data_IF_213540051436
#
_entry.id   IF_213540051436
#
_cell.length_a   1.000
_cell.length_b   1.000
_cell.length_c   1.000
_cell.angle_alpha   90.00
_cell.angle_beta   90.00
_cell.angle_gamma   90.00
#
_symmetry.space_group_name_H-M   'P 1'
#
loop_
_entity.id
_entity.type
_entity.pdbx_description
1 polymer ?
#
# COMPACT_ATOMS: atom_id res chain seq x y z
N UNK A 1 49.61 -22.75 -44.63
CA UNK A 1 49.93 -23.72 -43.52
C UNK A 1 50.05 -22.67 -42.29
N UNK A 2 50.66 -21.76 -42.02
CA UNK A 2 50.93 -20.81 -40.92
C UNK A 2 49.86 -19.16 -40.85
N UNK A 3 48.63 -19.22 -41.77
CA UNK A 3 48.05 -18.32 -41.63
C UNK A 3 46.59 -19.06 -41.45
N UNK A 4 46.45 -20.58 -41.53
CA UNK A 4 45.19 -21.15 -41.04
C UNK A 4 45.12 -21.46 -39.56
N UNK A 5 46.50 -21.97 -39.18
CA UNK A 5 47.17 -22.08 -37.74
C UNK A 5 46.70 -20.59 -36.50
N UNK A 6 46.78 -19.48 -37.13
CA UNK A 6 47.20 -18.16 -36.26
C UNK A 6 45.02 -17.69 -36.15
N UNK A 7 44.40 -18.50 -37.39
CA UNK A 7 43.23 -17.89 -37.28
C UNK A 7 42.32 -19.37 -36.55
N UNK A 8 43.07 -20.25 -36.15
CA UNK A 8 42.03 -21.17 -35.43
C UNK A 8 42.75 -20.84 -33.99
N UNK A 9 44.14 -20.41 -33.75
CA UNK A 9 44.17 -19.68 -32.21
C UNK A 9 43.72 -19.13 -31.83
N UNK A 10 43.13 -17.94 -32.85
CA UNK A 10 42.38 -16.86 -32.52
C UNK A 10 41.00 -17.41 -32.08
N UNK A 11 40.55 -17.76 -32.29
CA UNK A 11 39.30 -18.71 -32.60
C UNK A 11 39.03 -18.92 -30.89
N UNK A 12 40.13 -19.73 -30.60
CA UNK A 12 40.64 -20.56 -29.43
C UNK A 12 40.36 -19.45 -28.36
N UNK A 13 40.99 -18.73 -28.28
CA UNK A 13 41.43 -17.55 -27.74
C UNK A 13 39.58 -16.92 -27.55
N UNK A 14 39.38 -16.53 -28.44
CA UNK A 14 38.23 -15.66 -28.32
C UNK A 14 36.81 -16.70 -28.01
N UNK A 15 37.30 -17.41 -28.08
CA UNK A 15 35.61 -19.16 -27.07
C UNK A 15 36.38 -18.98 -25.69
N UNK A 16 37.94 -19.06 -25.82
CA UNK A 16 38.39 -18.78 -24.22
C UNK A 16 37.86 -17.82 -23.24
N UNK A 17 38.02 -16.72 -23.76
CA UNK A 17 37.32 -15.36 -23.12
C UNK A 17 35.97 -15.65 -23.36
N UNK A 18 35.30 -16.24 -23.85
CA UNK A 18 33.83 -15.66 -23.95
C UNK A 18 33.46 -16.97 -22.67
N UNK A 19 34.11 -17.86 -22.94
CA UNK A 19 34.05 -18.85 -21.88
C UNK A 19 34.05 -18.82 -20.67
N UNK A 20 35.12 -17.87 -20.59
CA UNK A 20 35.53 -17.38 -18.95
C UNK A 20 34.46 -16.27 -18.82
N UNK A 21 33.96 -15.54 -19.65
CA UNK A 21 33.05 -14.38 -19.02
C UNK A 21 31.67 -14.90 -19.19
N UNK A 22 31.55 -16.40 -19.78
CA UNK A 22 30.26 -16.90 -19.33
C UNK A 22 30.28 -17.58 -17.73
N UNK A 23 31.10 -17.80 -17.10
CA UNK A 23 31.50 -18.30 -16.02
C UNK A 23 31.99 -17.69 -14.83
N UNK A 24 32.00 -16.45 -15.14
CA UNK A 24 32.88 -15.40 -14.46
C UNK A 24 31.09 -14.56 -14.01
N UNK A 25 30.30 -14.63 -15.01
CA UNK A 25 28.70 -13.67 -14.77
C UNK A 25 28.22 -14.56 -13.60
N UNK A 26 27.79 -15.68 -13.46
CA UNK A 26 27.32 -16.50 -12.84
C UNK A 26 28.02 -16.97 -11.04
N UNK A 27 29.17 -16.62 -11.64
CA UNK A 27 30.53 -17.07 -9.77
C UNK A 27 30.38 -15.59 -9.36
N UNK A 28 30.21 -14.76 -10.20
CA UNK A 28 30.29 -13.75 -9.31
C UNK A 28 28.99 -12.71 -8.46
N UNK A 29 28.26 -13.44 -8.94
CA UNK A 29 26.45 -13.51 -8.98
C UNK A 29 26.28 -14.70 -7.49
N UNK A 30 27.08 -15.38 -7.71
CA UNK A 30 26.53 -16.32 -6.74
C UNK A 30 27.61 -16.13 -5.52
N UNK A 31 28.78 -15.60 -5.65
CA UNK A 31 29.69 -15.09 -4.61
C UNK A 31 29.03 -13.88 -4.07
N UNK A 32 27.59 -13.01 -4.46
CA UNK A 32 27.41 -12.11 -3.98
C UNK A 32 25.90 -12.24 -3.02
N UNK A 33 25.44 -13.52 -3.66
CA UNK A 33 24.57 -14.28 -3.22
C UNK A 33 24.82 -15.27 -1.84
N UNK A 34 26.11 -15.28 -1.80
CA UNK A 34 26.48 -16.22 -0.70
C UNK A 34 26.65 -15.70 0.44
N UNK A 35 26.64 -14.08 0.12
CA UNK A 35 27.37 -13.58 1.26
C UNK A 35 26.41 -12.82 2.06
N UNK A 36 25.29 -12.92 1.54
CA UNK A 36 23.45 -12.56 2.38
C UNK A 36 23.48 -11.23 2.78
N UNK A 37 24.31 -10.76 1.58
CA UNK A 37 24.46 -9.15 1.10
C UNK A 37 25.71 -8.57 1.58
N UNK A 38 26.47 -8.81 2.10
CA UNK A 38 27.73 -8.56 2.71
C UNK A 38 28.79 -7.70 1.56
N UNK A 39 28.46 -8.86 0.65
CA UNK A 39 29.37 -8.20 -0.32
C UNK A 39 28.72 -7.48 -1.30
N UNK A 40 27.26 -6.88 -1.44
CA UNK A 40 26.68 -5.89 -1.79
C UNK A 40 27.15 -4.76 -0.84
N UNK A 41 27.36 -4.62 0.21
CA UNK A 41 27.40 -3.60 1.37
C UNK A 41 28.78 -2.78 1.28
N UNK A 42 29.70 -3.87 -0.15
CA UNK A 42 31.10 -3.52 0.01
C UNK A 42 31.29 -2.15 -1.14
N UNK A 43 30.01 -2.11 -1.55
CA UNK A 43 30.07 -1.29 -2.48
C UNK A 43 29.45 0.15 -1.44
N UNK A 44 30.16 1.57 -1.47
CA UNK A 44 29.64 2.54 -0.70
C UNK A 44 27.92 2.95 -0.95
N UNK A 45 27.66 2.79 -2.46
CA UNK A 45 26.20 3.25 -2.87
C UNK A 45 25.61 2.74 -2.30
N UNK A 46 25.76 1.52 -1.80
CA UNK A 46 24.41 0.58 -1.07
C UNK A 46 24.45 0.01 0.59
N UNK A 47 25.63 0.88 1.01
CA UNK A 47 26.23 0.65 2.37
C UNK A 47 24.58 1.06 3.06
N UNK A 48 23.87 2.07 2.69
CA UNK A 48 22.96 2.93 3.52
C UNK A 48 21.55 1.67 3.38
N UNK A 49 20.96 1.32 2.45
CA UNK A 49 20.26 0.38 2.33
C UNK A 49 20.22 -0.96 2.68
N UNK A 50 21.86 -1.62 2.47
CA UNK A 50 21.71 -2.78 3.12
C UNK A 50 21.92 -2.55 4.97
N UNK A 51 22.21 -1.42 5.33
CA UNK A 51 22.36 -0.92 6.64
C UNK A 51 20.82 -0.82 7.31
N UNK A 52 19.79 -0.11 6.83
CA UNK A 52 18.81 0.13 6.73
C UNK A 52 18.02 -1.45 6.77
N UNK A 53 18.35 -2.26 5.82
CA UNK A 53 17.72 -3.73 5.82
C UNK A 53 18.33 -5.27 7.02
N UNK A 54 19.48 -4.61 7.48
CA UNK A 54 19.95 -5.12 8.38
C UNK A 54 19.11 -5.23 10.05
N UNK A 55 18.74 -3.96 10.12
CA UNK A 55 17.56 -3.55 11.29
C UNK A 55 16.16 -3.28 11.05
N UNK A 56 16.09 -4.14 9.90
CA UNK A 56 14.66 -4.29 9.65
C UNK A 56 13.60 -5.49 10.20
N UNK A 57 12.79 -5.27 9.97
CA UNK A 57 11.91 -6.64 9.83
C UNK A 57 12.11 -8.08 9.37
N UNK A 58 12.91 -7.39 7.80
CA UNK A 58 13.50 -8.44 7.01
C UNK A 58 14.81 -8.92 7.18
N UNK A 59 15.49 -8.42 8.06
CA UNK A 59 16.73 -8.67 8.32
C UNK A 59 17.37 -9.84 8.30
N UNK A 60 16.66 -11.02 7.80
CA UNK A 60 16.94 -12.03 7.91
C UNK A 60 16.54 -12.96 6.68
N UNK A 61 15.98 -12.42 6.10
CA UNK A 61 15.93 -12.48 4.31
C UNK A 61 16.80 -12.11 3.36
N UNK A 62 17.25 -12.76 3.01
CA UNK A 62 18.49 -12.57 2.26
C UNK A 62 17.56 -11.79 0.76
N UNK A 63 18.78 -10.29 0.18
CA UNK A 63 18.51 -9.29 -0.72
C UNK A 63 17.59 -10.34 -1.86
N UNK A 64 18.39 -11.47 -1.67
CA UNK A 64 18.05 -11.96 -3.78
C UNK A 64 16.38 -12.43 -3.55
N UNK A 65 16.56 -12.42 -2.48
CA UNK A 65 14.57 -13.39 -2.55
C UNK A 65 13.67 -12.33 -2.55
N UNK A 66 14.61 -10.80 -2.81
CA UNK A 66 13.36 -9.22 -3.26
C UNK A 66 13.36 -9.17 -4.52
N UNK A 67 15.14 -8.59 -4.70
CA UNK A 67 15.50 -7.99 -5.59
C UNK A 67 16.10 -8.80 -7.26
N UNK A 68 15.78 -10.42 -6.55
CA UNK A 68 16.33 -11.62 -7.87
C UNK A 68 17.62 -11.83 -7.71
N UNK A 69 17.78 -12.51 -8.11
CA UNK A 69 19.06 -13.33 -8.28
C UNK A 69 19.85 -13.98 -9.70
N UNK A 70 20.92 -14.52 -9.80
CA UNK A 70 21.27 -15.07 -10.99
C UNK A 70 20.39 -15.76 -11.84
N UNK A 71 19.36 -16.23 -11.14
CA UNK A 71 18.71 -17.04 -11.74
C UNK A 71 17.58 -16.76 -12.41
N UNK A 72 17.57 -15.22 -12.10
CA UNK A 72 16.39 -14.64 -12.75
C UNK A 72 16.42 -14.44 -14.46
N UNK A 73 15.50 -14.92 -14.67
CA UNK A 73 15.17 -15.56 -16.51
C UNK A 73 15.03 -13.79 -17.17
N UNK A 74 15.22 -13.17 -16.39
CA UNK A 74 14.84 -11.53 -17.06
C UNK A 74 16.35 -11.15 -17.72
N UNK A 75 16.18 -11.05 -18.55
CA UNK A 75 17.66 -10.37 -19.26
C UNK A 75 17.63 -9.23 -18.75
N UNK A 76 16.81 -8.37 -19.30
CA UNK A 76 16.34 -6.93 -18.60
C UNK A 76 17.76 -7.00 -16.69
N UNK A 77 17.57 -7.71 -16.06
CA UNK A 77 17.80 -7.59 -14.67
C UNK A 77 19.26 -7.68 -14.87
N UNK A 78 19.92 -8.75 -15.90
CA UNK A 78 21.13 -8.76 -15.24
C UNK A 78 21.87 -7.65 -16.71
N UNK A 79 21.23 -7.14 -17.57
CA UNK A 79 21.87 -6.05 -18.34
C UNK A 79 21.84 -4.55 -16.99
N UNK A 80 20.67 -4.56 -16.39
CA UNK A 80 20.98 -3.71 -15.37
C UNK A 80 22.04 -3.94 -14.88
N UNK A 81 22.29 -4.95 -13.99
CA UNK A 81 23.31 -5.19 -12.70
C UNK A 81 24.82 -4.37 -13.68
N UNK A 82 25.07 -5.15 -15.01
CA UNK A 82 26.03 -4.42 -15.74
C UNK A 82 25.79 -3.03 -15.71
N UNK A 83 24.75 -2.77 -16.00
CA UNK A 83 24.78 -1.33 -16.24
C UNK A 83 25.30 -0.37 -14.82
N UNK A 84 24.96 -1.01 -13.78
CA UNK A 84 25.65 -0.31 -12.50
C UNK A 84 26.57 -0.05 -12.00
N UNK A 85 27.14 -1.56 -12.90
CA UNK A 85 28.78 -1.69 -12.51
C UNK A 85 29.70 -0.50 -13.25
N UNK A 86 29.17 -0.47 -14.27
CA UNK A 86 29.69 0.51 -15.38
C UNK A 86 29.55 1.92 -14.68
N UNK A 87 28.01 2.13 -14.12
CA UNK A 87 27.92 3.23 -13.81
C UNK A 87 28.97 3.78 -12.83
N UNK A 88 29.10 3.02 -11.73
CA UNK A 88 29.88 2.82 -10.49
C UNK A 88 31.98 3.29 -11.21
N UNK A 89 32.19 2.53 -11.87
CA UNK A 89 33.02 2.87 -12.65
C UNK A 89 33.53 3.96 -13.32
N UNK A 90 32.49 4.95 -13.59
CA UNK A 90 32.55 6.17 -14.51
C UNK A 90 32.02 7.19 -13.17
N UNK A 91 31.85 6.27 -12.06
CA UNK A 91 31.37 7.86 -11.18
C UNK A 91 30.02 8.86 -11.54
N UNK A 92 29.31 7.82 -12.80
CA UNK A 92 28.10 8.16 -13.28
C UNK A 92 27.22 7.72 -11.80
N UNK A 93 27.11 7.92 -10.77
CA UNK A 93 25.88 7.16 -9.61
C UNK A 93 25.48 8.75 -9.30
N UNK A 94 23.30 7.93 -9.41
CA UNK A 94 22.76 8.87 -8.35
C UNK A 94 23.20 9.33 -7.26
N UNK A 95 22.91 10.31 -6.56
CA UNK A 95 23.18 10.92 -5.17
C UNK A 95 22.19 9.53 -4.20
N UNK A 96 21.06 9.10 -5.09
CA UNK A 96 20.36 8.59 -4.23
C UNK A 96 19.96 7.28 -5.15
N UNK A 97 20.30 5.91 -4.44
CA UNK A 97 19.70 4.73 -5.01
C UNK A 97 18.52 3.97 -4.81
N UNK A 98 17.83 3.96 -5.94
CA UNK A 98 16.25 3.80 -5.33
C UNK A 98 15.55 2.38 -7.13
N UNK A 99 15.27 2.16 -6.35
CA UNK A 99 13.95 0.65 -7.27
C UNK A 99 12.96 1.68 -7.89
N UNK A 100 13.54 1.41 -9.94
CA UNK A 100 13.00 2.13 -10.42
C UNK A 100 11.29 1.50 -10.70
N UNK A 101 10.16 1.93 -11.29
CA UNK A 101 9.36 1.48 -11.06
C UNK A 101 9.32 -0.10 -11.50
N UNK A 102 9.76 -0.37 -12.64
CA UNK A 102 9.70 -1.77 -13.04
C UNK A 102 9.69 -3.10 -11.86
N UNK A 103 10.89 -2.39 -11.23
CA UNK A 103 11.63 -3.15 -10.61
C UNK A 103 10.68 -3.62 -9.21
N UNK A 104 9.76 -2.28 -8.80
CA UNK A 104 8.96 -2.08 -7.99
C UNK A 104 8.11 -3.15 -8.08
N UNK A 105 7.61 -3.04 -9.37
CA UNK A 105 6.28 -4.48 -9.44
C UNK A 105 6.91 -5.67 -9.51
N UNK A 106 8.19 -5.63 -9.51
CA UNK A 106 8.54 -7.14 -9.84
C UNK A 106 8.64 -7.55 -8.07
N UNK A 107 9.46 -6.40 -7.37
CA UNK A 107 9.54 -6.93 -5.74
C UNK A 107 8.23 -6.73 -5.42
N UNK A 108 7.34 -6.43 -5.70
CA UNK A 108 6.09 -6.32 -5.30
C UNK A 108 5.17 -7.65 -5.36
N UNK A 109 5.72 -8.32 -6.28
CA UNK A 109 5.17 -9.72 -6.77
C UNK A 109 6.00 -11.01 -5.95
N UNK A 110 6.89 -10.55 -5.50
CA UNK A 110 7.93 -11.70 -4.90
C UNK A 110 7.24 -11.67 -3.35
N UNK A 111 6.53 -10.25 -2.62
CA UNK A 111 6.00 -10.70 -1.47
C UNK A 111 5.35 -11.66 -1.34
N UNK A 112 4.02 -12.29 -2.62
CA UNK A 112 3.33 -13.47 -2.40
C UNK A 112 4.11 -14.68 -1.60
N UNK A 113 5.61 -14.99 -2.42
CA UNK A 113 5.81 -16.04 -1.93
C UNK A 113 5.69 -16.35 -0.32
N UNK A 114 5.85 -14.82 0.93
CA UNK A 114 6.30 -15.61 1.99
C UNK A 114 4.59 -14.63 2.72
N UNK A 115 4.01 -13.69 2.27
CA UNK A 115 2.70 -12.96 2.60
C UNK A 115 1.57 -13.23 1.59
N UNK A 116 0.94 -14.87 1.85
CA UNK A 116 0.10 -15.53 0.68
C UNK A 116 -1.02 -14.85 1.11
N UNK A 117 -1.35 -14.84 2.29
CA UNK A 117 -2.91 -14.31 2.78
C UNK A 117 -3.28 -12.99 2.62
N UNK A 118 -2.33 -12.35 2.62
CA UNK A 118 -2.09 -11.20 2.63
C UNK A 118 -2.07 -10.61 1.20
N UNK A 119 -1.61 -11.17 0.52
CA UNK A 119 -1.33 -10.85 -1.03
C UNK A 119 -3.02 -11.48 -2.00
N UNK A 120 -3.45 -12.70 -1.30
CA UNK A 120 -4.84 -12.79 -1.49
C UNK A 120 -5.84 -12.15 -1.26
N UNK A 121 -5.80 -11.43 -0.38
CA UNK A 121 -6.85 -10.31 0.35
C UNK A 121 -6.61 -9.48 -0.98
N UNK A 122 -5.34 -9.07 -0.40
CA UNK A 122 -4.92 -7.41 -1.31
C UNK A 122 -5.52 -7.64 -2.96
N UNK A 123 -4.94 -8.69 -3.81
CA UNK A 123 -5.17 -9.56 -5.02
C UNK A 123 -6.40 -9.50 -5.31
N UNK A 124 -7.78 -9.92 -3.83
CA UNK A 124 -9.56 -10.02 -4.56
C UNK A 124 -10.02 -8.87 -4.08
N UNK A 125 -9.17 -7.47 -3.50
CA UNK A 125 -9.76 -6.38 -3.36
C UNK A 125 -9.67 -5.33 -4.73
N UNK A 126 -10.70 -4.28 -4.14
CA UNK A 126 -10.10 -3.18 -5.50
C UNK A 126 -9.04 -2.74 -5.17
N UNK A 127 -8.21 -2.85 -4.60
CA UNK A 127 -6.98 -1.85 -4.39
C UNK A 127 -6.10 -2.72 -4.74
N UNK A 128 -6.30 -4.30 -6.00
CA UNK A 128 -5.69 -4.20 -7.04
C UNK A 128 -6.20 -4.33 -8.54
N UNK A 129 -6.99 -3.13 -8.40
CA UNK A 129 -7.13 -2.36 -9.37
C UNK A 129 -6.37 -1.96 -10.50
N UNK A 130 -6.31 -2.45 -11.83
CA UNK A 130 -5.11 -1.92 -12.71
C UNK A 130 -4.98 -0.36 -12.94
N UNK A 131 -3.92 -0.45 -13.83
CA UNK A 131 -4.10 0.95 -14.28
C UNK A 131 -5.57 0.72 -15.46
N UNK A 132 -5.46 0.00 -16.34
CA UNK A 132 -6.60 -0.03 -17.45
C UNK A 132 -7.63 0.27 -16.39
N UNK A 133 -7.85 -0.25 -15.24
CA UNK A 133 -9.56 -0.46 -15.00
C UNK A 133 -9.51 1.53 -14.42
N UNK A 134 -8.38 2.00 -13.98
CA UNK A 134 -8.74 2.73 -13.12
C UNK A 134 -8.14 4.19 -14.33
N UNK A 135 -7.75 4.14 -15.49
CA UNK A 135 -7.04 5.36 -16.49
C UNK A 135 -8.09 5.36 -17.57
N UNK A 136 -8.46 3.91 -17.42
CA UNK A 136 -9.06 3.90 -19.14
C UNK A 136 -10.76 4.01 -18.82
N UNK A 137 -11.39 4.53 -17.62
CA UNK A 137 -12.70 3.89 -17.22
C UNK A 137 -13.37 4.87 -17.96
N UNK A 138 -14.31 4.86 -19.08
CA UNK A 138 -15.11 6.02 -19.81
C UNK A 138 -15.82 6.67 -18.61
N UNK A 139 -16.90 6.03 -17.96
CA UNK A 139 -17.70 6.26 -16.89
C UNK A 139 -16.73 7.69 -16.26
N UNK A 140 -15.59 7.10 -15.48
CA UNK A 140 -15.06 7.89 -14.42
C UNK A 140 -14.92 9.41 -15.87
N UNK A 141 -13.93 9.07 -16.40
CA UNK A 141 -13.08 10.09 -17.86
C UNK A 141 -14.16 10.80 -18.46
N UNK A 142 -15.24 10.76 -18.41
CA UNK A 142 -15.97 11.42 -19.29
C UNK A 142 -16.52 12.71 -17.84
N UNK A 143 -16.35 12.10 -17.10
CA UNK A 143 -16.97 13.14 -15.87
C UNK A 143 -15.86 14.16 -15.45
N UNK A 144 -14.60 13.61 -15.11
CA UNK A 144 -13.35 13.91 -14.73
C UNK A 144 -12.30 13.87 -15.58
N UNK A 145 -11.63 14.82 -16.02
CA UNK A 145 -10.09 15.29 -16.79
C UNK A 145 -9.01 14.26 -15.64
N UNK A 146 -8.89 13.28 -16.23
CA UNK A 146 -7.15 13.03 -15.48
C UNK A 146 -6.73 13.93 -15.61
N UNK A 147 -5.84 13.89 -14.18
CA UNK A 147 -4.15 14.78 -14.03
C UNK A 147 -3.74 14.60 -13.06
N UNK A 148 -1.99 15.21 -12.81
CA UNK A 148 -1.47 14.24 -12.31
C UNK A 148 -1.57 13.51 -10.28
N UNK A 149 -2.57 14.74 -10.01
CA UNK A 149 -2.70 14.27 -8.65
C UNK A 149 -3.89 13.12 -8.85
N UNK A 150 -4.15 12.44 -9.79
CA UNK A 150 -4.18 11.17 -9.63
C UNK A 150 -3.03 9.76 -9.29
N UNK A 151 -2.20 10.50 -9.65
CA UNK A 151 -0.78 9.44 -9.11
C UNK A 151 -0.68 10.07 -8.30
N UNK A 152 -0.97 10.58 -7.10
CA UNK A 152 -0.88 10.42 -5.79
C UNK A 152 -1.60 9.09 -5.07
N UNK A 153 -2.64 8.67 -5.82
CA UNK A 153 -2.89 7.51 -4.94
C UNK A 153 -2.91 6.22 -5.95
N UNK A 154 -3.52 6.39 -7.31
CA UNK A 154 -3.33 5.64 -8.43
C UNK A 154 -1.75 5.53 -9.80
N UNK A 155 -0.77 4.69 -9.15
CA UNK A 155 0.07 4.85 -9.82
C UNK A 155 1.38 5.42 -9.29
N UNK A 156 1.45 5.52 -7.50
CA UNK A 156 2.29 6.27 -7.34
C UNK A 156 4.04 6.06 -7.26
N UNK A 157 3.78 4.42 -7.79
CA UNK A 157 5.50 4.54 -8.30
C UNK A 157 5.91 5.03 -9.87
N UNK A 158 4.81 4.88 -10.56
CA UNK A 158 4.63 5.20 -11.75
C UNK A 158 6.26 7.02 -12.29
N UNK A 159 6.99 6.95 -12.89
CA UNK A 159 7.67 8.06 -12.42
C UNK A 159 7.85 9.00 -13.54
N UNK A 160 6.40 9.11 -14.25
CA UNK A 160 6.21 10.10 -14.86
C UNK A 160 4.55 11.14 -14.34
N UNK A 161 4.74 12.08 -15.35
CA UNK A 161 3.23 12.45 -15.27
C UNK A 161 2.18 11.69 -15.70
N UNK A 162 0.50 12.46 -16.08
CA UNK A 162 -0.61 11.60 -16.34
C UNK A 162 -0.34 11.72 -17.58
N UNK A 163 0.30 12.42 -18.02
CA UNK A 163 0.58 12.91 -20.09
C UNK A 163 1.50 12.05 -20.38
N UNK A 164 2.38 11.58 -19.63
CA UNK A 164 3.21 10.25 -19.87
C UNK A 164 2.33 8.61 -20.32
N UNK A 165 1.28 8.99 -19.30
CA UNK A 165 1.00 7.83 -18.69
C UNK A 165 -0.25 6.96 -19.73
N UNK A 166 -1.22 8.47 -20.02
CA UNK A 166 -2.49 8.48 -20.72
C UNK A 166 -2.59 9.42 -21.72
N UNK A 167 -3.13 8.91 -23.39
CA UNK A 167 -3.73 10.14 -23.94
C UNK A 167 -5.30 9.69 -24.47
N UNK A 168 -6.19 10.27 -24.85
CA UNK A 168 -5.90 11.78 -24.63
C UNK A 168 -6.31 12.69 -23.38
N UNK A 169 -5.88 13.52 -22.69
CA UNK A 169 -6.16 14.20 -21.11
C UNK A 169 -7.62 14.94 -21.21
N UNK A 170 -8.42 14.37 -21.94
CA UNK A 170 -9.49 15.10 -22.04
C UNK A 170 -10.59 14.20 -21.71
N UNK A 171 -12.25 14.64 -21.89
CA UNK A 171 -13.12 14.14 -20.89
C UNK A 171 -14.49 13.31 -22.54
N UNK A 172 -13.58 12.81 -23.43
CA UNK A 172 -14.01 12.81 -24.63
C UNK A 172 -13.54 11.59 -25.34
N UNK A 173 -12.31 11.14 -25.02
CA UNK A 173 -11.60 9.55 -24.54
C UNK A 173 -11.82 9.35 -26.93
N UNK A 174 -11.37 8.38 -27.25
CA UNK A 174 -11.10 7.38 -26.14
C UNK A 174 -9.60 7.51 -25.93
N UNK A 175 -9.71 6.31 -24.27
CA UNK A 175 -8.26 6.97 -24.05
C UNK A 175 -7.45 6.04 -23.94
N UNK A 176 -6.28 5.89 -23.89
CA UNK A 176 -5.12 4.98 -24.62
C UNK A 176 -4.10 5.10 -23.58
N UNK A 177 -3.75 3.43 -23.15
CA UNK A 177 -2.11 4.09 -22.67
C UNK A 177 -0.68 4.14 -23.47
N UNK A 178 0.07 4.52 -23.17
CA UNK A 178 1.04 4.88 -23.87
C UNK A 178 1.86 3.65 -24.37
N UNK A 179 1.71 3.07 -22.70
CA UNK A 179 2.52 1.52 -22.84
C UNK A 179 1.55 0.99 -22.08
N UNK A 180 1.63 0.13 -23.26
CA UNK A 180 0.35 -1.04 -23.41
C UNK A 180 0.55 -2.36 -22.33
N UNK A 181 1.58 -2.42 -21.88
CA UNK A 181 2.20 -3.24 -21.04
C UNK A 181 1.53 -3.11 -19.75
N UNK A 182 1.15 -1.84 -19.13
CA UNK A 182 0.95 -1.08 -17.76
C UNK A 182 -0.28 -1.68 -17.68
N UNK A 183 -0.95 -1.91 -18.43
CA UNK A 183 -2.68 -2.07 -18.77
C UNK A 183 -3.42 -3.27 -17.26
N UNK A 184 -2.26 -4.25 -17.17
CA UNK A 184 -2.69 -5.16 -16.52
C UNK A 184 -2.05 -4.89 -15.46
N UNK A 185 -0.81 -4.15 -15.09
CA UNK A 185 -0.72 -3.82 -13.84
C UNK A 185 -1.17 -3.30 -12.67
N UNK A 186 -0.99 -4.03 -11.31
CA UNK A 186 -1.99 -2.89 -10.22
C UNK A 186 -1.41 -1.46 -10.17
N UNK A 187 -2.15 -0.70 -9.54
CA UNK A 187 -2.02 0.53 -9.98
C UNK A 187 -1.76 1.40 -8.15
N UNK A 188 -1.77 0.49 -7.51
CA UNK A 188 -1.65 0.30 -5.64
C UNK A 188 -0.53 -1.05 -5.80
N UNK A 189 0.69 -1.35 -5.14
CA UNK A 189 1.35 -2.35 -4.76
C UNK A 189 1.28 -2.07 -3.55
N UNK A 190 1.76 -3.13 -3.03
CA UNK A 190 1.91 -3.45 -1.55
C UNK A 190 3.30 -2.13 -1.10
N UNK A 191 4.39 -1.79 -1.91
CA UNK A 191 4.56 -0.57 -1.40
C UNK A 191 4.27 0.77 -1.31
N UNK A 192 2.95 0.54 -1.81
CA UNK A 192 2.51 1.73 -1.47
C UNK A 192 2.29 2.25 -0.21
N UNK A 193 1.88 1.45 0.44
CA UNK A 193 1.74 1.49 1.50
C UNK A 193 2.44 0.70 2.89
N UNK A 194 3.33 -0.04 2.30
CA UNK A 194 4.53 -0.65 3.14
C UNK A 194 5.92 -0.27 3.16
N UNK A 195 6.73 -0.24 3.63
CA UNK A 195 7.99 0.38 3.53
C UNK A 195 8.91 -0.91 4.07
N UNK A 196 9.37 -1.71 3.08
CA UNK A 196 10.50 -2.70 3.64
C UNK A 196 11.49 -2.57 4.43
N UNK A 197 12.98 -1.89 4.27
CA UNK A 197 13.80 -2.01 5.08
C UNK A 197 13.48 -0.14 5.79
N UNK A 198 12.05 -0.86 6.72
CA UNK A 198 12.09 0.36 7.51
C UNK A 198 12.55 -0.62 9.09
N UNK A 199 13.01 0.36 9.68
CA UNK A 199 13.91 -0.36 11.40
C UNK A 199 12.77 -0.56 12.28
N UNK A 200 12.87 -1.81 12.42
CA UNK A 200 11.91 -2.63 13.38
C UNK A 200 12.19 -3.87 13.66
N UNK A 201 11.66 -4.38 14.81
CA UNK A 201 11.80 -5.83 14.98
C UNK A 201 10.72 -6.95 14.12
N UNK A 202 11.39 -7.93 13.74
CA UNK A 202 10.36 -9.31 13.67
C UNK A 202 9.49 -9.62 14.39
N UNK A 203 8.36 -9.62 13.97
CA UNK A 203 6.86 -9.77 14.89
C UNK A 203 7.65 -11.39 15.89
N UNK A 204 7.13 -11.02 16.98
CA UNK A 204 8.10 -11.98 18.06
C UNK A 204 6.62 -12.44 19.37
N UNK A 205 6.69 -13.31 19.71
CA UNK A 205 5.73 -13.68 20.45
C UNK A 205 6.26 -13.21 21.98
N UNK A 206 4.87 -11.89 22.11
CA UNK A 206 5.12 -11.25 23.39
C UNK A 206 5.71 -12.75 24.40
N UNK A 207 7.01 -11.69 25.37
CA UNK A 207 7.77 -12.65 26.32
C UNK A 207 6.62 -12.84 27.62
N UNK A 208 5.96 -11.73 27.72
CA UNK A 208 4.61 -12.17 28.67
C UNK A 208 3.18 -11.78 28.01
N UNK A 209 2.17 -12.86 28.34
CA UNK A 209 0.74 -12.65 28.03
C UNK A 209 0.57 -11.21 28.20
N UNK A 210 -0.13 -10.56 27.50
CA UNK A 210 -0.51 -8.98 27.84
C UNK A 210 -1.61 -9.40 28.83
N UNK A 211 -1.91 -8.14 29.30
CA UNK A 211 -2.55 -8.50 30.88
C UNK A 211 -3.73 -7.90 30.09
N UNK A 212 -3.93 -7.11 28.81
CA UNK A 212 -5.26 -6.18 28.42
C UNK A 212 -4.84 -6.11 27.37
N UNK A 213 -6.10 -5.72 26.99
CA UNK A 213 -5.86 -5.90 25.16
C UNK A 213 -5.12 -4.07 24.85
N UNK A 214 -5.44 -3.28 26.05
CA UNK A 214 -4.85 -2.02 25.71
C UNK A 214 -3.59 -1.93 25.82
N UNK A 215 -2.77 -2.68 25.99
CA UNK A 215 -1.67 -2.35 25.60
C UNK A 215 -0.74 -3.43 25.12
N UNK A 216 -1.61 -4.03 23.94
CA UNK A 216 -1.17 -4.52 23.14
C UNK A 216 -0.80 -3.50 21.85
N UNK A 217 0.56 -3.26 21.07
CA UNK A 217 0.71 -2.58 20.06
C UNK A 217 -0.26 -3.27 18.77
N UNK A 218 -0.73 -1.59 17.93
CA UNK A 218 -1.66 -1.63 17.18
C UNK A 218 -1.17 -1.20 15.96
N UNK A 219 -0.04 -0.86 16.27
CA UNK A 219 0.89 -0.10 14.58
C UNK A 219 2.47 -1.52 14.39
N UNK A 220 2.14 -1.77 13.31
CA UNK A 220 3.61 -2.16 12.79
C UNK A 220 4.32 -1.58 12.20
N UNK A 221 5.57 -1.79 12.08
CA UNK A 221 6.75 -1.16 11.65
C UNK A 221 6.90 -0.83 9.68
N UNK A 222 6.38 -1.97 9.88
CA UNK A 222 6.31 -1.52 8.12
C UNK A 222 4.88 -1.03 7.13
N UNK A 223 4.22 -0.81 8.19
CA UNK A 223 3.34 0.28 7.42
C UNK A 223 3.90 1.62 7.35
N UNK A 224 3.27 2.42 6.14
CA UNK A 224 3.90 3.45 5.77
C UNK A 224 3.56 3.92 4.41
N UNK A 225 3.52 5.17 3.84
CA UNK A 225 2.52 5.65 2.53
C UNK A 225 3.89 6.02 1.87
N UNK A 226 4.34 5.39 0.67
CA UNK A 226 4.89 6.33 -0.35
C UNK A 226 4.97 7.74 -0.99
N UNK A 227 5.37 8.50 -0.61
CA UNK A 227 5.32 9.60 -1.29
C UNK A 227 5.96 10.07 -2.45
N UNK A 228 5.03 10.20 -3.25
CA UNK A 228 6.17 10.19 -5.12
C UNK A 228 6.19 11.24 -5.32
N UNK A 229 5.93 12.42 -4.60
CA UNK A 229 6.69 13.69 -4.65
C UNK A 229 7.98 13.90 -4.06
N UNK A 230 7.90 12.97 -3.09
CA UNK A 230 9.46 13.02 -2.23
C UNK A 230 10.20 11.61 -2.52
N UNK A 231 8.96 10.42 -3.03
CA UNK A 231 10.13 9.46 -3.36
C UNK A 231 10.37 8.52 -2.16
N UNK A 232 9.50 8.95 -1.18
CA UNK A 232 10.34 8.06 0.34
C UNK A 232 8.71 7.73 0.66
N UNK A 233 9.00 6.78 1.68
CA UNK A 233 8.34 6.18 2.27
C UNK A 233 7.88 7.38 3.59
N UNK A 234 6.75 7.81 4.04
CA UNK A 234 6.07 8.04 5.69
C UNK A 234 5.65 7.44 6.13
N UNK A 235 6.13 6.72 7.67
CA UNK A 235 5.40 6.20 8.51
C UNK A 235 4.28 6.29 8.92
N UNK A 236 3.41 4.92 8.68
CA UNK A 236 1.99 5.75 9.23
C UNK A 236 1.56 6.14 10.74
N UNK A 237 2.40 6.06 11.70
CA UNK A 237 2.37 6.77 12.85
C UNK A 237 2.81 8.58 12.62
N UNK A 238 3.34 8.77 11.33
CA UNK A 238 3.62 10.20 11.39
C UNK A 238 2.40 10.75 10.69
N UNK A 239 1.88 10.06 9.85
CA UNK A 239 0.84 10.82 9.27
C UNK A 239 -0.02 11.27 10.16
N UNK A 240 -0.70 12.51 9.81
CA UNK A 240 -1.85 12.69 10.67
C UNK A 240 -3.35 12.49 10.22
N UNK A 241 -3.97 12.84 11.33
CA UNK A 241 -5.25 12.31 10.86
C UNK A 241 -6.07 14.34 11.25
N UNK A 242 -6.42 13.82 9.63
CA UNK A 242 -7.09 15.25 9.45
C UNK A 242 -8.51 15.90 10.36
N UNK A 243 -8.61 17.02 10.77
CA UNK A 243 -9.60 17.49 11.18
C UNK A 243 -10.78 16.89 9.88
N UNK A 244 -11.82 16.76 9.82
CA UNK A 244 -13.32 17.02 9.41
C UNK A 244 -14.20 17.90 9.80
N UNK A 245 -15.05 18.58 8.49
CA UNK A 245 -15.76 18.76 8.81
C UNK A 245 -17.44 18.90 8.60
N UNK A 246 -18.41 18.54 8.95
CA UNK A 246 -20.21 18.99 8.90
C UNK A 246 -20.37 20.35 8.37
N UNK A 247 -20.39 20.99 7.39
CA UNK A 247 -20.46 22.64 7.92
C UNK A 247 -19.56 22.95 8.70
N UNK A 248 -20.15 24.14 10.10
CA UNK A 248 -19.69 23.84 10.89
C UNK A 248 -19.00 23.48 12.06
N UNK A 249 -19.34 22.01 11.94
CA UNK A 249 -19.11 21.14 12.97
C UNK A 249 -17.99 20.53 12.84
N UNK A 250 -17.08 20.20 13.81
CA UNK A 250 -15.93 19.11 13.49
C UNK A 250 -16.35 17.80 13.53
N UNK A 251 -16.08 17.00 13.18
CA UNK A 251 -16.28 15.36 13.43
C UNK A 251 -15.34 14.36 13.88
N UNK A 252 -16.28 13.98 15.03
CA UNK A 252 -15.39 12.74 15.73
C UNK A 252 -15.05 11.80 14.73
N UNK A 253 -13.53 11.70 14.64
CA UNK A 253 -13.35 10.70 14.10
C UNK A 253 -12.49 9.48 15.28
N UNK A 254 -12.29 8.80 14.40
CA UNK A 254 -11.72 7.60 15.54
C UNK A 254 -10.01 7.88 15.77
N UNK A 255 -9.66 7.83 17.04
CA UNK A 255 -7.57 8.26 16.94
C UNK A 255 -7.45 6.81 16.31
N UNK A 256 -7.88 5.73 16.04
CA UNK A 256 -6.61 4.86 15.32
C UNK A 256 -6.02 5.15 14.45
N UNK A 257 -4.45 5.19 14.53
CA UNK A 257 -3.43 5.70 13.70
C UNK A 257 -3.79 5.37 12.50
N UNK A 258 -3.74 3.86 12.06
CA UNK A 258 -3.77 3.10 11.20
C UNK A 258 -4.56 4.16 9.98
N UNK A 259 -5.57 4.36 10.17
CA UNK A 259 -6.84 4.64 9.24
C UNK A 259 -6.07 6.29 8.99
N UNK A 260 -4.98 6.63 9.37
CA UNK A 260 -4.42 7.82 8.73
C UNK A 260 -3.95 7.37 7.27
N UNK A 261 -3.54 6.38 7.17
CA UNK A 261 -2.83 5.38 5.60
C UNK A 261 -3.96 5.83 4.86
N UNK A 262 -5.13 5.80 5.17
CA UNK A 262 -6.23 5.30 4.35
C UNK A 262 -6.83 7.07 3.98
N UNK A 263 -6.64 7.58 4.84
CA UNK A 263 -6.98 9.37 4.53
C UNK A 263 -6.01 9.88 3.44
N UNK A 264 -4.36 9.14 3.57
CA UNK A 264 -4.05 9.39 2.08
C UNK A 264 -4.82 9.57 0.61
N UNK A 265 -5.66 8.95 0.43
CA UNK A 265 -6.21 8.49 -0.19
C UNK A 265 -7.99 8.61 -0.25
N UNK A 266 -8.42 8.39 0.80
CA UNK A 266 -9.75 8.39 0.79
C UNK A 266 -10.56 9.87 2.29
N UNK A 267 -10.18 10.78 1.44
CA UNK A 267 -10.40 12.04 2.11
C UNK A 267 -11.11 12.78 1.40
N UNK A 268 -11.54 14.21 1.62
CA UNK A 268 -12.55 15.23 1.14
C UNK A 268 -11.70 16.17 0.87
N UNK A 269 -12.33 16.40 0.12
CA UNK A 269 -11.53 17.79 -0.59
C UNK A 269 -10.78 19.04 0.20
N UNK A 270 -10.00 19.63 -0.47
CA UNK A 270 -8.91 20.54 0.25
C UNK A 270 -10.33 21.40 1.36
N UNK A 271 -11.42 21.49 1.28
CA UNK A 271 -12.49 22.23 2.27
C UNK A 271 -12.36 21.21 3.80
N UNK A 272 -11.95 20.14 3.85
CA UNK A 272 -12.13 19.31 4.56
C UNK A 272 -14.18 18.95 4.99
N UNK A 273 -14.64 19.42 3.69
CA UNK A 273 -15.95 19.01 3.81
C UNK A 273 -16.31 17.37 4.17
N UNK A 274 -16.79 17.12 4.50
CA UNK A 274 -17.29 15.36 4.64
C UNK A 274 -18.15 15.46 3.63
N UNK A 275 -18.12 13.59 3.30
CA UNK A 275 -18.69 13.17 1.77
C UNK A 275 -18.28 14.11 0.49
N UNK A 276 -17.70 14.80 0.54
CA UNK A 276 -16.91 15.52 -0.62
C UNK A 276 -15.80 14.88 -1.17
N UNK A 277 -15.31 15.02 -2.95
CA UNK A 277 -14.74 13.91 -3.53
C UNK A 277 -14.42 12.20 -3.00
N UNK A 278 -13.35 12.20 -2.55
CA UNK A 278 -13.45 10.41 -2.32
C UNK A 278 -13.70 10.31 -0.72
N UNK A 279 -13.51 10.76 -0.30
CA UNK A 279 -14.53 10.96 1.02
C UNK A 279 -14.81 9.83 1.95
N UNK A 280 -14.44 8.91 2.72
CA UNK A 280 -15.16 8.12 3.28
C UNK A 280 -15.10 7.97 4.48
N UNK A 281 -15.08 9.16 5.37
CA UNK A 281 -15.37 9.38 6.59
C UNK A 281 -16.70 9.05 7.16
N UNK A 282 -16.19 8.17 8.17
CA UNK A 282 -17.73 7.39 8.79
C UNK A 282 -18.33 9.03 9.34
N UNK A 283 -19.88 9.07 8.98
CA UNK A 283 -20.37 10.34 10.25
C UNK A 283 -22.06 9.35 9.99
N UNK A 284 -22.70 10.59 10.66
CA UNK A 284 -24.22 9.82 11.10
C UNK A 284 -23.87 8.93 12.20
N UNK A 285 -24.37 7.52 11.97
CA UNK A 285 -24.67 6.46 12.85
C UNK A 285 -23.45 5.19 12.93
N UNK A 286 -22.46 5.85 12.26
CA UNK A 286 -21.06 5.08 12.10
C UNK A 286 -20.12 6.22 12.77
N UNK A 287 -20.41 7.54 12.98
CA UNK A 287 -18.91 8.64 13.64
C UNK A 287 -18.68 8.13 14.44
N UNK A 288 -16.86 8.70 14.29
CA UNK A 288 -16.40 7.56 15.34
C UNK A 288 -15.63 6.75 15.28
N UNK A 289 -16.44 5.57 14.05
CA UNK A 289 -15.61 4.40 14.07
C UNK A 289 -14.52 4.49 13.23
N UNK A 290 -13.59 3.75 13.70
CA UNK A 290 -12.47 3.48 12.78
C UNK A 290 -12.66 2.83 11.48
N UNK A 291 -11.93 2.88 10.26
CA UNK A 291 -12.33 2.47 8.84
C UNK A 291 -11.73 0.79 9.33
N UNK A 292 -11.05 0.37 10.34
CA UNK A 292 -10.83 -0.59 10.42
C UNK A 292 -11.73 -1.46 10.69
N UNK A 293 -12.89 -0.64 11.45
CA UNK A 293 -14.28 -1.24 11.96
C UNK A 293 -14.74 -2.18 10.71
N UNK A 294 -14.82 -1.72 9.82
CA UNK A 294 -15.70 -1.96 8.93
C UNK A 294 -14.69 -2.47 7.76
N UNK A 295 -13.99 -2.30 7.57
CA UNK A 295 -12.93 -3.18 6.21
C UNK A 295 -12.00 -3.67 7.22
N UNK A 296 -11.84 -4.98 6.41
CA UNK A 296 -10.59 -5.90 6.76
C UNK A 296 -9.38 -5.79 6.35
N UNK A 297 -8.02 -5.75 6.50
CA UNK A 297 -7.23 -5.12 6.27
C UNK A 297 -6.96 -5.06 4.98
N UNK A 298 -6.12 -6.23 4.23
CA UNK A 298 -5.44 -6.19 2.83
C UNK A 298 -6.98 -6.65 1.78
N UNK A 299 -8.18 -7.56 2.53
CA UNK A 299 -9.22 -7.67 1.66
C UNK A 299 -10.26 -6.49 1.33
N UNK A 300 -10.09 -5.67 2.31
CA UNK A 300 -10.79 -4.28 2.30
C UNK A 300 -12.55 -4.98 2.63
N UNK A 301 -12.36 -6.53 2.98
CA UNK A 301 -13.79 -6.98 3.24
C UNK A 301 -14.63 -6.61 4.16
N UNK A 302 -15.91 -6.07 3.93
CA UNK A 302 -16.87 -5.43 4.93
C UNK A 302 -18.13 -5.91 5.34
N UNK A 303 -18.32 -7.38 4.56
CA UNK A 303 -19.44 -7.77 5.03
C UNK A 303 -19.96 -8.43 6.29
N UNK A 304 -18.69 -8.85 6.99
CA UNK A 304 -18.72 -10.10 8.28
C UNK A 304 -18.50 -8.78 9.00
N UNK A 305 -18.23 -7.54 9.06
CA UNK A 305 -18.16 -6.48 10.09
C UNK A 305 -19.20 -6.27 11.03
N UNK A 306 -20.38 -6.17 9.74
CA UNK A 306 -21.66 -5.98 10.24
C UNK A 306 -22.40 -6.49 11.19
N UNK A 307 -22.04 -7.91 11.07
CA UNK A 307 -22.52 -8.97 12.15
C UNK A 307 -22.30 -8.77 13.28
N UNK A 308 -20.93 -8.12 13.46
CA UNK A 308 -20.11 -8.06 14.40
C UNK A 308 -20.94 -7.26 15.29
N UNK A 309 -21.78 -6.25 15.17
CA UNK A 309 -22.37 -5.31 15.93
C UNK A 309 -23.50 -5.52 15.44
N UNK A 310 -23.84 -5.51 14.45
CA UNK A 310 -25.85 -5.50 14.63
C UNK A 310 -26.33 -7.11 14.15
N UNK A 311 -27.51 -7.07 14.48
CA UNK A 311 -28.06 -6.15 15.39
C UNK A 311 -27.80 -5.78 16.62
N UNK A 312 -27.24 -6.37 17.14
CA UNK A 312 -26.73 -6.46 18.51
C UNK A 312 -26.38 -5.61 19.06
N UNK A 313 -25.62 -4.58 18.28
CA UNK A 313 -25.20 -3.12 19.23
C UNK A 313 -25.78 -2.14 18.74
N UNK A 314 -27.04 -2.47 17.39
CA UNK A 314 -27.50 -1.13 17.01
C UNK A 314 -28.62 -0.53 17.82
N UNK A 315 -29.09 0.44 17.45
CA UNK A 315 -30.05 1.05 18.40
C UNK A 315 -31.26 0.67 17.61
N UNK A 316 -31.79 0.62 16.88
CA UNK A 316 -32.61 0.27 15.95
C UNK A 316 -33.07 -1.00 15.80
N UNK A 317 -32.24 -2.61 15.84
CA UNK A 317 -32.19 -3.44 15.93
C UNK A 317 -32.69 -4.17 14.50
N UNK A 318 -32.31 -3.38 13.67
CA UNK A 318 -32.89 -3.75 12.33
C UNK A 318 -31.64 -4.52 11.44
N UNK A 319 -32.09 -5.69 10.71
CA UNK A 319 -30.99 -6.24 9.55
C UNK A 319 -30.29 -5.23 8.78
N UNK A 320 -29.14 -5.13 8.89
CA UNK A 320 -28.56 -3.95 8.27
C UNK A 320 -28.14 -4.80 6.86
N UNK A 321 -28.56 -6.47 6.66
CA UNK A 321 -28.71 -6.80 5.13
C UNK A 321 -29.49 -6.35 4.20
N UNK A 322 -30.46 -5.81 4.74
CA UNK A 322 -31.48 -5.26 4.48
C UNK A 322 -31.73 -4.11 4.23
N UNK A 323 -30.91 -3.30 4.44
CA UNK A 323 -31.35 -2.07 4.98
C UNK A 323 -31.01 -1.04 3.40
N UNK A 324 -31.66 -0.06 3.01
CA UNK A 324 -31.69 0.67 2.16
C UNK A 324 -30.13 1.27 1.67
N UNK A 325 -29.05 1.05 1.88
CA UNK A 325 -28.07 1.57 1.62
C UNK A 325 -26.81 0.84 0.65
N UNK A 326 -25.63 1.62 0.68
CA UNK A 326 -24.95 1.03 -0.34
C UNK A 326 -24.25 -0.23 0.16
N UNK A 327 -24.22 -0.44 1.35
CA UNK A 327 -24.10 -1.73 1.79
C UNK A 327 -24.55 -2.92 0.62
N UNK A 328 -26.17 -3.10 0.53
CA UNK A 328 -26.96 -3.35 -0.34
C UNK A 328 -26.93 -3.17 -1.58
N UNK A 329 -26.94 -1.92 -1.51
CA UNK A 329 -26.48 -1.50 -3.38
C UNK A 329 -25.96 -0.57 -3.48
N UNK A 330 -25.25 -1.10 -4.11
CA UNK A 330 -24.40 0.31 -4.66
C UNK A 330 -25.00 1.50 -5.48
N UNK A 331 -26.41 1.50 -5.81
CA UNK A 331 -27.18 2.42 -6.48
C UNK A 331 -28.14 2.75 -5.04
N UNK A 332 -28.11 2.84 -4.30
CA UNK A 332 -29.16 3.38 -2.75
C UNK A 332 -28.52 4.59 -2.51
N UNK A 333 -29.56 5.34 -2.67
CA UNK A 333 -28.85 7.18 -2.17
C UNK A 333 -28.39 7.19 -1.02
N UNK A 334 -28.28 6.01 -0.38
CA UNK A 334 -27.95 6.10 1.36
C UNK A 334 -26.58 5.01 1.42
N UNK A 335 -25.57 6.40 1.45
CA UNK A 335 -24.31 5.90 1.92
C UNK A 335 -24.30 5.24 3.16
N UNK A 336 -23.14 4.25 2.80
CA UNK A 336 -23.34 3.78 4.01
C UNK A 336 -22.04 4.36 5.24
N UNK A 337 -21.34 5.34 4.53
CA UNK A 337 -20.32 6.06 5.13
C UNK A 337 -21.16 7.05 6.31
N UNK A 338 -22.10 7.88 5.39
CA UNK A 338 -22.87 9.18 5.66
C UNK A 338 -23.99 8.95 6.38
N UNK A 339 -24.39 7.65 6.44
CA UNK A 339 -26.11 7.34 6.50
C UNK A 339 -26.76 7.76 8.04
N UNK A 340 -27.60 8.23 7.59
CA UNK A 340 -28.15 8.64 9.36
C UNK A 340 -29.51 7.89 9.64
N UNK A 341 -29.81 8.21 10.94
CA UNK A 341 -31.08 7.44 11.63
C UNK A 341 -31.89 7.93 10.39
N UNK A 342 -32.00 9.14 10.09
CA UNK A 342 -33.49 9.44 9.28
C UNK A 342 -33.65 9.27 7.73
N UNK A 343 -32.13 8.61 7.51
CA UNK A 343 -31.94 8.25 6.13
C UNK A 343 -33.22 6.60 6.09
N UNK A 344 -33.08 6.07 6.69
CA UNK A 344 -33.41 4.79 7.13
C UNK A 344 -35.02 4.65 7.96
N UNK A 345 -35.42 6.42 8.65
CA UNK A 345 -36.51 5.88 9.29
C UNK A 345 -37.30 7.17 8.22
N UNK A 346 -37.51 7.09 7.68
CA UNK A 346 -38.72 8.42 7.35
C UNK A 346 -39.99 8.35 7.95
N UNK A 347 -40.42 7.47 9.15
CA UNK A 347 -41.70 7.81 9.33
C UNK A 347 -41.27 7.91 10.86
N UNK A 348 -40.37 7.91 11.05
CA UNK A 348 -40.05 8.64 12.50
C UNK A 348 -38.67 7.47 13.03
N UNK A 349 -37.70 8.40 13.62
CA UNK A 349 -36.56 7.27 14.41
C UNK A 349 -37.10 6.59 15.50
N UNK A 350 -37.21 5.43 15.82
CA UNK A 350 -37.72 4.31 16.76
C UNK A 350 -36.73 4.57 17.97
N UNK A 351 -37.95 3.97 19.35
CA UNK A 351 -37.02 4.40 20.21
C UNK A 351 -35.68 3.01 20.81
N UNK A 352 -35.14 4.01 21.22
CA UNK A 352 -33.94 3.03 21.41
C UNK A 352 -34.37 1.68 22.01
N UNK A 353 -33.78 0.95 21.63
CA UNK A 353 -33.92 -0.78 22.57
C UNK A 353 -33.72 -0.50 23.82
N UNK A 354 -34.40 -1.01 24.52
CA UNK A 354 -34.12 -1.07 26.34
C UNK A 354 -33.14 -2.07 26.52
N UNK A 355 -31.62 -1.50 27.03
CA UNK A 355 -31.03 -2.32 27.31
C UNK A 355 -29.36 -2.03 26.64
N UNK A 356 -29.81 -0.85 25.46
CA UNK A 356 -28.35 -0.40 25.17
C UNK A 356 -28.43 1.19 25.70
N UNK A 357 -28.94 1.93 26.48
CA UNK A 357 -28.59 2.96 27.00
C UNK A 357 -27.99 2.82 28.26
N UNK A 358 -27.67 1.99 29.18
CA UNK A 358 -27.07 1.34 29.96
C UNK A 358 -25.74 0.63 29.49
N UNK A 359 -25.15 0.28 28.89
CA UNK A 359 -23.77 0.17 28.00
C UNK A 359 -23.35 1.92 28.12
N UNK A 360 -24.03 3.09 27.57
CA UNK A 360 -23.27 4.52 26.91
C UNK A 360 -23.04 4.82 28.18
N UNK A 361 -24.06 4.79 29.56
CA UNK A 361 -23.69 5.36 30.85
C UNK A 361 -23.01 4.81 31.45
N UNK A 362 -22.59 3.32 31.43
CA UNK A 362 -21.91 2.89 31.75
C UNK A 362 -20.42 2.71 31.40
N UNK A 363 -20.19 3.33 29.84
CA UNK A 363 -18.94 3.82 29.74
C UNK A 363 -18.49 5.12 29.37
N UNK A 364 -19.54 5.64 29.75
CA UNK A 364 -18.98 7.39 29.80
C UNK A 364 -19.01 7.69 31.74
N UNK A 365 -19.38 6.86 32.64
CA UNK A 365 -19.15 6.85 33.89
C UNK A 365 -17.46 6.33 34.28
N UNK A 366 -16.91 5.00 33.36
CA UNK A 366 -16.03 4.45 33.40
C UNK A 366 -14.63 5.20 33.24
N UNK A 367 -14.53 6.18 31.99
CA UNK A 367 -13.91 7.14 31.63
C UNK A 367 -13.58 8.57 32.55
N UNK A 368 -15.19 8.90 32.71
CA UNK A 368 -14.74 10.11 34.06
C UNK A 368 -14.13 9.60 35.20
N UNK A 369 -14.26 8.53 35.29
CA UNK A 369 -13.56 7.86 36.80
C UNK A 369 -12.25 7.75 37.04
N UNK A 370 -11.52 7.37 35.67
CA UNK A 370 -10.08 7.00 35.32
C UNK A 370 -9.48 8.61 35.22
N UNK A 371 -9.67 9.97 35.00
CA UNK A 371 -9.73 10.91 35.75
C UNK A 371 -9.13 11.75 36.47
N UNK A 372 -9.77 11.26 37.38
CA UNK A 372 -10.16 11.59 38.60
C UNK A 372 -9.33 10.71 39.55
N UNK A 373 -8.07 9.84 38.89
CA UNK A 373 -7.64 8.94 39.79
C UNK A 373 -6.16 8.78 39.22
N UNK A 374 -6.04 10.12 38.06
CA UNK A 374 -4.87 10.52 37.93
C UNK A 374 -4.32 11.82 38.37
N UNK A 375 -4.83 12.03 39.81
CA UNK A 375 -3.91 13.33 39.97
C UNK A 375 -3.17 12.72 41.46
#
# INVERSE_FOLDING_TARGET
>A
MLIHLSSIRRVHILLGILLLALLALPGASLYYEYSGGRSCARCHEIWQPYHEWQSSAHRDIACTECHGNVFTLDAGFHLNNIRRLWSHLRNDVPEQIRLKPPQVYETAERCRKCHQQEWAGWAGSLHSATYAEIFLDPTHNRQRRLADDCLRCHGMDFAGGIRDLVVPLNTTGPWRLHDARLASRAAITCLDCHQMHRQGLPLMKPAVKPQTATTQKILQPSLALFDRRELMHVSAGRLPLPEMRDGERIVKISPDRRQALCYQCHAPLATFEVASGDDRTPVGVHEGLSCLACHENHGQKTRASCATCHPRLSNCGLDVETMDTTFKSTKSPHNIHFVKCADCHAKGIPKPRPGTRRARLALQLTVNSRQLTAR
#
